data_IF_328816698723
#
_entry.id   IF_328816698723
#
_cell.length_a   1.000
_cell.length_b   1.000
_cell.length_c   1.000
_cell.angle_alpha   90.00
_cell.angle_beta   90.00
_cell.angle_gamma   90.00
#
_symmetry.space_group_name_H-M   'P 1'
#
loop_
_entity.id
_entity.type
_entity.pdbx_description
1 polymer ?
#
# COMPACT_ATOMS: atom_id res chain seq x y z
N UNK A 1 -3.07 -6.40 -13.56
CA UNK A 1 -3.29 -6.97 -14.91
C UNK A 1 -4.39 -7.04 -15.88
N UNK A 2 -5.47 -7.73 -15.22
CA UNK A 2 -6.84 -8.13 -15.80
C UNK A 2 -7.29 -6.24 -16.16
N UNK A 3 -7.47 -5.86 -15.43
CA UNK A 3 -7.98 -4.48 -15.88
C UNK A 3 -7.60 -3.50 -17.05
N UNK A 4 -6.08 -3.79 -17.18
CA UNK A 4 -4.96 -3.11 -18.16
C UNK A 4 -5.35 -4.12 -19.08
N UNK A 5 -5.75 -5.42 -19.20
CA UNK A 5 -5.53 -6.08 -20.52
C UNK A 5 -7.25 -5.90 -20.87
N UNK A 6 -8.50 -5.63 -20.50
CA UNK A 6 -9.80 -6.62 -20.80
C UNK A 6 -10.63 -4.98 -20.55
N UNK A 7 -10.33 -3.85 -19.74
CA UNK A 7 -10.83 -2.98 -19.13
C UNK A 7 -9.94 -2.07 -19.14
N UNK A 8 -9.48 -1.18 -19.87
CA UNK A 8 -8.75 -0.17 -19.99
C UNK A 8 -9.11 0.94 -19.98
N UNK A 9 -10.34 1.06 -20.70
CA UNK A 9 -11.09 2.41 -20.50
C UNK A 9 -11.38 2.86 -19.10
N UNK A 10 -11.17 1.96 -18.44
CA UNK A 10 -11.70 2.45 -16.31
C UNK A 10 -10.53 2.97 -15.93
N UNK A 11 -9.30 2.62 -16.49
CA UNK A 11 -8.42 2.85 -15.69
C UNK A 11 -8.11 4.38 -16.53
N UNK A 12 -7.75 4.90 -17.81
CA UNK A 12 -8.02 5.80 -18.69
C UNK A 12 -8.84 6.98 -18.15
N UNK A 13 -10.38 6.27 -17.82
CA UNK A 13 -11.25 7.56 -17.24
C UNK A 13 -10.92 7.72 -15.46
N UNK A 14 -9.74 7.01 -14.94
CA UNK A 14 -9.30 6.99 -13.89
C UNK A 14 -10.84 6.53 -12.46
N UNK A 15 -11.18 5.33 -13.04
CA UNK A 15 -11.92 4.59 -12.37
C UNK A 15 -11.41 3.46 -11.38
N UNK A 16 -10.18 3.55 -11.38
CA UNK A 16 -9.77 2.67 -10.69
C UNK A 16 -9.00 2.62 -9.69
N UNK A 17 -8.67 2.56 -8.15
CA UNK A 17 -8.13 2.84 -7.05
C UNK A 17 -8.08 1.57 -6.49
N UNK A 18 -6.95 1.61 -5.38
CA UNK A 18 -6.33 1.04 -4.53
C UNK A 18 -6.66 1.85 -3.08
N UNK A 19 -7.53 0.97 -2.41
CA UNK A 19 -7.44 1.29 -1.06
C UNK A 19 -6.47 1.07 -0.42
N UNK A 20 -5.81 1.85 0.80
CA UNK A 20 -4.67 1.47 1.94
C UNK A 20 -5.07 1.61 2.91
N UNK A 21 -5.19 -0.06 3.38
CA UNK A 21 -5.55 -0.02 4.83
C UNK A 21 -4.52 0.06 5.60
N UNK A 22 -4.84 0.22 6.97
CA UNK A 22 -3.25 0.93 8.38
C UNK A 22 -2.24 -0.44 8.23
N UNK A 23 -1.44 -0.18 8.49
CA UNK A 23 -0.46 -1.32 9.17
C UNK A 23 -0.12 -1.82 10.27
N UNK A 24 -0.46 -0.53 11.33
CA UNK A 24 -0.26 -0.55 12.84
C UNK A 24 -1.79 0.29 13.31
N UNK A 25 -2.12 -0.21 14.47
CA UNK A 25 -2.94 0.47 15.52
C UNK A 25 -2.78 0.57 16.70
N UNK A 26 -2.57 1.86 17.70
CA UNK A 26 -2.36 1.91 18.38
C UNK A 26 -3.19 2.12 19.45
N UNK A 27 -2.80 1.97 20.61
CA UNK A 27 -4.37 1.75 21.99
C UNK A 27 -3.13 2.73 22.95
N UNK A 28 -3.98 3.49 23.10
CA UNK A 28 -3.19 4.02 24.83
C UNK A 28 -4.13 3.54 25.83
N UNK A 29 -3.73 2.89 26.51
CA UNK A 29 -3.99 2.17 27.64
C UNK A 29 -4.69 2.88 29.12
N UNK A 30 -4.14 4.01 29.05
CA UNK A 30 -4.77 5.24 30.00
C UNK A 30 -6.07 5.76 29.28
N UNK A 31 -5.68 6.45 28.33
CA UNK A 31 -7.23 7.03 27.81
C UNK A 31 -8.19 5.96 27.42
N UNK A 32 -7.80 5.05 26.81
CA UNK A 32 -8.42 4.09 25.61
C UNK A 32 -8.35 4.65 24.17
N UNK A 33 -8.02 5.84 23.70
CA UNK A 33 -8.04 5.97 22.38
C UNK A 33 -7.19 5.60 21.49
N UNK A 34 -7.94 4.82 20.45
CA UNK A 34 -7.04 4.45 19.26
C UNK A 34 -6.66 5.34 18.35
N UNK A 35 -5.88 4.99 17.63
CA UNK A 35 -4.89 5.49 16.59
C UNK A 35 -4.29 4.77 15.38
N UNK A 36 -4.42 4.88 14.69
CA UNK A 36 -3.45 3.97 13.19
C UNK A 36 -2.48 4.72 12.36
N UNK A 37 -1.58 3.66 12.15
CA UNK A 37 -0.29 4.23 11.24
C UNK A 37 0.00 3.43 9.96
N UNK A 38 -0.25 3.96 8.88
CA UNK A 38 -0.18 3.84 7.38
C UNK A 38 1.25 3.10 6.99
N UNK A 39 2.38 4.12 7.45
CA UNK A 39 4.36 3.46 7.47
C UNK A 39 4.81 3.19 8.44
N UNK A 40 6.19 3.04 8.67
CA UNK A 40 6.89 2.99 9.75
C UNK A 40 7.06 4.06 10.50
N UNK A 41 6.82 5.39 9.38
CA UNK A 41 7.45 7.04 9.67
C UNK A 41 6.08 7.25 10.42
N UNK A 42 5.18 7.22 10.24
CA UNK A 42 4.13 7.68 10.30
C UNK A 42 3.89 6.90 12.39
N UNK A 43 4.58 5.84 12.20
CA UNK A 43 4.36 4.92 13.65
C UNK A 43 5.08 5.81 14.51
N UNK A 44 6.71 5.85 14.11
CA UNK A 44 7.82 6.23 14.70
C UNK A 44 7.22 7.88 15.12
N UNK A 45 6.40 8.54 14.59
CA UNK A 45 5.95 10.08 15.03
C UNK A 45 4.59 10.15 15.40
N UNK A 46 3.80 9.28 15.72
CA UNK A 46 2.72 9.20 16.87
C UNK A 46 3.58 8.73 18.42
N UNK A 47 4.66 7.71 18.26
CA UNK A 47 5.25 6.88 19.11
C UNK A 47 5.78 7.92 20.26
N UNK A 48 6.67 8.51 19.25
CA UNK A 48 7.03 10.24 20.03
C UNK A 48 6.31 10.95 20.86
N UNK A 49 4.68 10.74 20.04
CA UNK A 49 3.98 11.86 20.92
C UNK A 49 3.31 11.59 22.13
N UNK A 50 3.48 10.10 22.09
CA UNK A 50 2.71 9.11 23.30
C UNK A 50 3.35 8.91 24.19
N UNK A 51 3.69 9.69 25.55
CA UNK A 51 3.97 9.39 26.47
C UNK A 51 3.68 8.29 27.61
N UNK A 52 2.46 7.56 27.58
CA UNK A 52 1.48 7.04 28.45
C UNK A 52 2.06 5.19 27.68
N UNK A 53 1.46 4.30 28.16
CA UNK A 53 1.40 3.17 28.24
C UNK A 53 0.70 2.76 27.03
N UNK A 54 1.32 1.74 26.02
CA UNK A 54 0.18 1.82 24.76
C UNK A 54 0.34 0.44 24.38
N UNK A 55 -0.32 -0.27 23.62
CA UNK A 55 -0.30 -1.41 22.91
C UNK A 55 -0.49 -1.40 21.49
N UNK A 56 0.78 -2.07 20.95
CA UNK A 56 0.86 -2.01 19.36
C UNK A 56 0.29 -2.77 18.56
N UNK A 57 -0.55 -3.19 17.65
CA UNK A 57 -1.34 -4.17 17.31
C UNK A 57 -0.49 -3.96 15.50
N UNK A 58 -0.35 -4.83 14.88
CA UNK A 58 0.08 -4.99 13.14
C UNK A 58 -0.68 -5.63 12.68
N UNK A 59 -1.66 -5.45 11.52
CA UNK A 59 -2.31 -5.76 10.49
C UNK A 59 -1.71 -6.67 9.95
N UNK A 60 -1.44 -7.97 9.83
CA UNK A 60 -1.28 -8.67 8.70
C UNK A 60 -1.89 -8.87 7.73
N UNK A 61 -3.44 -8.57 7.95
CA UNK A 61 -4.12 -8.88 6.70
C UNK A 61 -5.05 -8.07 6.78
N UNK A 62 -6.61 -7.80 6.21
CA UNK A 62 -7.83 -7.51 6.47
C UNK A 62 -8.43 -8.10 7.47
N UNK A 63 -8.33 -9.57 7.27
CA UNK A 63 -8.86 -10.69 8.53
C UNK A 63 -9.14 -10.32 9.82
N UNK A 64 -7.76 -8.99 10.44
CA UNK A 64 -7.84 -8.98 11.56
C UNK A 64 -8.06 -7.53 12.09
N UNK A 65 -9.39 -7.11 11.07
CA UNK A 65 -9.83 -5.89 11.45
C UNK A 65 -11.38 -6.17 11.45
N UNK A 66 -12.23 -5.73 12.32
CA UNK A 66 -13.55 -5.45 12.48
C UNK A 66 -13.94 -4.61 11.78
N UNK A 67 -15.48 -4.77 11.45
CA UNK A 67 -15.99 -3.87 10.26
C UNK A 67 -16.25 -2.10 10.66
N UNK A 68 -16.12 -1.99 12.01
CA UNK A 68 -15.93 -0.63 12.33
C UNK A 68 -14.38 0.04 11.90
N UNK A 69 -13.51 -0.78 12.38
CA UNK A 69 -12.04 -0.58 11.92
C UNK A 69 -11.79 -0.43 10.23
N UNK A 70 -12.77 -1.40 9.64
CA UNK A 70 -12.38 -1.25 8.27
C UNK A 70 -13.29 -0.13 7.91
N UNK A 71 -14.51 0.30 7.78
CA UNK A 71 -15.29 1.37 7.79
C UNK A 71 -14.19 2.44 7.85
N UNK A 72 -13.99 2.96 9.23
CA UNK A 72 -12.84 4.36 9.53
C UNK A 72 -12.10 4.29 8.88
N UNK A 73 -11.30 3.38 8.27
CA UNK A 73 -9.60 3.50 8.18
C UNK A 73 -9.85 3.37 6.29
N UNK A 74 -10.48 2.82 5.50
CA UNK A 74 -10.52 2.53 4.27
C UNK A 74 -11.59 2.73 3.61
N UNK A 75 -12.57 2.99 4.01
CA UNK A 75 -13.88 2.52 3.36
C UNK A 75 -14.71 4.27 3.53
N UNK A 76 -14.72 5.01 4.20
CA UNK A 76 -15.23 6.03 4.93
C UNK A 76 -14.63 7.29 3.81
N UNK A 77 -15.28 7.89 3.01
CA UNK A 77 -14.98 8.84 1.71
C UNK A 77 -14.49 9.93 2.73
N UNK A 78 -14.61 10.43 3.93
CA UNK A 78 -13.95 11.40 4.04
C UNK A 78 -12.62 11.09 4.90
N UNK A 79 -12.24 9.91 5.29
CA UNK A 79 -11.12 9.34 6.25
C UNK A 79 -10.16 8.75 5.20
N UNK A 80 -10.87 8.08 4.02
CA UNK A 80 -9.85 7.15 3.56
C UNK A 80 -8.54 7.30 2.74
N UNK A 81 -7.86 6.72 2.52
CA UNK A 81 -6.68 7.04 1.55
C UNK A 81 -6.49 5.69 0.11
N UNK A 82 -7.13 6.38 -1.24
CA UNK A 82 -7.10 6.00 -2.17
C UNK A 82 -5.61 6.52 -3.05
N UNK A 83 -5.27 5.42 -3.56
CA UNK A 83 -4.18 5.52 -4.81
C UNK A 83 -5.15 5.43 -6.17
N UNK A 84 -4.85 6.27 -6.59
CA UNK A 84 -5.80 6.46 -7.73
C UNK A 84 -4.52 5.86 -9.23
N UNK A 85 -5.09 4.51 -9.71
CA UNK A 85 -4.46 4.22 -10.82
C UNK A 85 -4.45 4.91 -12.12
N UNK A 86 -2.96 5.47 -12.90
CA UNK A 86 -3.26 5.87 -13.91
C UNK A 86 -2.32 5.39 -14.77
N UNK A 87 -1.92 5.24 -16.33
CA UNK A 87 -0.83 5.19 -17.48
C UNK A 87 -0.34 6.12 -17.45
N UNK A 88 0.59 6.45 -17.70
CA UNK A 88 1.46 7.37 -17.78
C UNK A 88 2.76 7.28 -19.78
N UNK A 89 3.09 6.22 -19.67
CA UNK A 89 3.27 5.67 -21.13
C UNK A 89 2.66 4.30 -21.41
N UNK A 90 1.84 4.25 -22.18
CA UNK A 90 1.13 2.91 -22.69
C UNK A 90 2.34 1.85 -22.56
N UNK A 91 3.56 2.40 -23.73
CA UNK A 91 4.60 1.49 -24.40
C UNK A 91 5.08 0.97 -22.91
N UNK A 92 5.56 1.64 -22.22
CA UNK A 92 6.01 1.35 -20.85
C UNK A 92 5.50 0.19 -19.87
N UNK A 93 3.89 0.89 -19.58
CA UNK A 93 3.06 -0.42 -19.00
C UNK A 93 3.04 -1.81 -19.73
N UNK A 94 2.67 -1.78 -20.99
CA UNK A 94 2.99 -2.90 -21.59
C UNK A 94 4.28 -3.52 -21.81
N UNK A 95 5.33 -3.32 -21.76
CA UNK A 95 6.52 -3.48 -21.64
C UNK A 95 6.59 -4.29 -19.94
N UNK A 96 5.96 -3.09 -18.77
CA UNK A 96 6.38 -3.84 -17.41
C UNK A 96 5.23 -5.32 -17.37
N UNK A 97 4.00 -5.36 -17.75
CA UNK A 97 2.92 -6.37 -17.86
C UNK A 97 3.96 -7.32 -18.47
N UNK A 98 4.02 -7.49 -20.00
CA UNK A 98 4.41 -8.87 -20.37
C UNK A 98 5.61 -9.58 -19.34
N UNK A 99 6.97 -8.61 -18.90
CA UNK A 99 8.01 -9.08 -18.36
C UNK A 99 7.51 -9.42 -17.48
N UNK A 100 6.61 -8.99 -16.08
CA UNK A 100 6.56 -9.22 -15.02
C UNK A 100 5.21 -10.48 -14.73
N UNK A 101 4.16 -10.76 -15.77
CA UNK A 101 3.14 -11.77 -15.83
C UNK A 101 2.86 -12.46 -17.02
N UNK A 102 3.95 -12.01 -18.14
CA UNK A 102 3.70 -13.07 -19.10
C UNK A 102 4.29 -14.02 -18.89
N UNK A 103 4.34 -15.02 -19.85
CA UNK A 103 4.62 -16.08 -19.63
C UNK A 103 6.17 -16.96 -19.66
N UNK A 104 7.00 -15.99 -20.13
CA UNK A 104 8.60 -15.90 -20.28
C UNK A 104 9.24 -15.90 -18.85
N UNK A 105 9.12 -17.33 -18.14
CA UNK A 105 9.94 -16.98 -16.58
C UNK A 105 11.71 -16.47 -16.62
N UNK A 106 11.94 -16.65 -17.86
CA UNK A 106 13.55 -16.08 -17.48
C UNK A 106 13.18 -14.52 -17.76
N UNK A 107 12.78 -13.97 -18.56
CA UNK A 107 12.86 -12.57 -18.64
C UNK A 107 12.49 -12.11 -17.63
N UNK A 108 10.96 -12.91 -15.99
CA UNK A 108 10.53 -12.26 -15.04
C UNK A 108 12.23 -12.77 -13.84
N UNK A 109 13.00 -13.44 -14.24
CA UNK A 109 14.29 -13.78 -13.27
C UNK A 109 15.15 -13.01 -13.50
N UNK A 110 15.56 -12.78 -14.73
CA UNK A 110 16.08 -11.59 -15.01
C UNK A 110 16.11 -10.10 -14.65
N UNK A 111 15.05 -9.90 -14.61
CA UNK A 111 14.31 -8.36 -14.29
C UNK A 111 14.67 -8.93 -12.85
N UNK A 112 14.10 -9.58 -11.60
CA UNK A 112 14.25 -9.68 -10.16
C UNK A 112 15.48 -9.41 -9.91
N UNK A 113 16.63 -10.25 -10.65
CA UNK A 113 17.78 -10.35 -9.92
C UNK A 113 18.20 -8.80 -10.41
N UNK A 114 18.23 -8.05 -11.70
CA UNK A 114 18.46 -6.88 -11.66
C UNK A 114 18.20 -5.53 -10.89
N UNK A 115 16.31 -5.79 -10.44
CA UNK A 115 15.55 -4.57 -9.79
C UNK A 115 15.71 -5.01 -8.01
N UNK A 116 15.36 -6.22 -7.78
CA UNK A 116 14.95 -6.33 -6.46
C UNK A 116 16.10 -6.49 -5.65
N UNK A 117 16.27 -5.50 -4.33
CA UNK A 117 17.40 -5.88 -3.66
C UNK A 117 16.95 -7.14 -2.65
N UNK A 118 18.11 -8.05 -2.91
CA UNK A 118 17.57 -8.95 -1.49
C UNK A 118 18.29 -8.80 -0.17
N UNK A 119 18.13 -7.70 0.65
CA UNK A 119 18.26 -6.82 1.59
C UNK A 119 17.25 -7.61 2.93
N UNK A 120 17.98 -7.54 3.41
CA UNK A 120 16.76 -7.60 5.17
C UNK A 120 16.38 -6.46 5.58
N UNK A 121 16.83 -5.27 5.24
CA UNK A 121 16.91 -3.82 5.41
C UNK A 121 16.06 -3.15 4.38
N UNK A 122 14.80 -3.08 5.06
CA UNK A 122 13.60 -2.36 3.96
C UNK A 122 13.61 -1.28 4.36
N UNK A 123 14.75 -0.42 2.81
CA UNK A 123 15.29 1.13 2.69
C UNK A 123 14.07 1.64 1.51
N UNK A 124 12.85 0.87 1.65
CA UNK A 124 12.06 1.66 0.07
C UNK A 124 11.74 3.54 0.74
N UNK A 125 12.88 3.88 -0.04
CA UNK A 125 12.78 5.75 -0.33
C UNK A 125 11.71 5.75 -1.99
N UNK A 126 10.63 6.30 -1.24
CA UNK A 126 9.24 6.60 -2.35
C UNK A 126 9.84 7.46 -3.41
N UNK A 127 10.21 7.21 -4.47
CA UNK A 127 10.49 7.91 -5.24
C UNK A 127 9.49 8.94 -6.36
N UNK A 128 9.81 10.43 -5.53
CA UNK A 128 8.98 11.34 -5.60
C UNK A 128 9.42 11.72 -7.16
N UNK A 129 9.00 11.76 -7.68
CA UNK A 129 8.83 12.28 -9.44
C UNK A 129 9.45 13.47 -9.49
N UNK A 130 10.56 13.56 -10.19
CA UNK A 130 10.59 14.85 -10.86
C UNK A 130 9.62 15.90 -11.90
#
# INVERSE_FOLDING_TARGET
TFFYRFMRPLIEDKRVYIALPPLFKITNLKTKKVSYAWDENELKTKLKHLKDKFELQRYKGLGEMNAEQLWETTMDPETRQLIAVTIDDAAIAEKRIVTLMGDDAKKRKDWIDENVKFTLEDDFQPVVGQ
#
